data_IF_282248283356
#
_entry.id   IF_282248283356
#
_cell.length_a   1.000
_cell.length_b   1.000
_cell.length_c   1.000
_cell.angle_alpha   90.00
_cell.angle_beta   90.00
_cell.angle_gamma   90.00
#
_symmetry.space_group_name_H-M   'P 1'
#
loop_
_entity.id
_entity.type
_entity.pdbx_description
1 polymer ?
#
# COMPACT_ATOMS: atom_id res chain seq x y z
N UNK A 1 -6.41 -20.63 -52.33
CA UNK A 1 -6.53 -20.62 -51.03
C UNK A 1 -6.72 -20.32 -50.01
N UNK A 2 -7.82 -19.99 -49.58
CA UNK A 2 -7.88 -19.65 -47.73
C UNK A 2 -7.20 -19.32 -47.10
N UNK A 3 -6.81 -17.93 -47.10
CA UNK A 3 -6.38 -17.45 -45.32
C UNK A 3 -6.62 -18.04 -44.75
N UNK A 4 -5.90 -18.69 -43.47
CA UNK A 4 -6.59 -18.98 -42.50
C UNK A 4 -6.71 -17.47 -41.27
N UNK A 5 -7.49 -17.47 -40.90
CA UNK A 5 -8.70 -16.89 -40.12
C UNK A 5 -7.82 -17.07 -38.92
N UNK A 6 -6.94 -16.11 -38.45
CA UNK A 6 -6.29 -16.00 -37.12
C UNK A 6 -7.40 -15.45 -35.87
N UNK A 7 -7.72 -16.89 -35.05
CA UNK A 7 -8.24 -16.98 -33.53
C UNK A 7 -7.61 -15.40 -32.77
N UNK A 8 -8.62 -14.85 -32.98
CA UNK A 8 -8.49 -13.64 -31.86
C UNK A 8 -8.17 -14.56 -30.82
N UNK A 9 -7.07 -14.28 -29.64
CA UNK A 9 -6.94 -14.26 -28.47
C UNK A 9 -8.22 -13.06 -27.82
N UNK A 10 -9.34 -13.70 -27.32
CA UNK A 10 -9.76 -12.83 -26.35
C UNK A 10 -9.12 -12.07 -25.26
N UNK A 11 -9.08 -10.89 -25.35
CA UNK A 11 -8.07 -10.44 -24.21
C UNK A 11 -8.41 -10.96 -22.70
N UNK A 12 -7.58 -11.26 -22.14
CA UNK A 12 -8.39 -12.10 -20.67
C UNK A 12 -8.14 -10.85 -19.93
N UNK A 13 -9.54 -10.45 -19.25
CA UNK A 13 -9.56 -9.35 -18.12
C UNK A 13 -8.73 -9.92 -17.28
N UNK A 14 -7.81 -9.18 -16.43
CA UNK A 14 -7.77 -9.26 -15.07
C UNK A 14 -8.65 -9.34 -14.10
N UNK A 15 -8.73 -10.59 -13.21
CA UNK A 15 -9.92 -10.68 -12.09
C UNK A 15 -9.26 -10.27 -11.19
N UNK A 16 -9.45 -9.44 -10.24
CA UNK A 16 -8.65 -9.01 -8.94
C UNK A 16 -10.28 -9.40 -7.63
N UNK A 17 -9.91 -10.19 -7.11
CA UNK A 17 -10.37 -10.09 -5.23
C UNK A 17 -9.83 -9.98 -4.18
N UNK A 18 -10.39 -9.18 -3.19
CA UNK A 18 -10.15 -8.40 -2.15
C UNK A 18 -10.36 -9.19 -1.02
N UNK A 19 -9.38 -9.94 -0.30
CA UNK A 19 -9.61 -10.27 0.89
C UNK A 19 -9.03 -8.90 2.21
N UNK A 20 -9.96 -9.14 3.02
CA UNK A 20 -10.44 -8.05 3.96
C UNK A 20 -10.78 -6.19 3.32
N UNK A 21 -12.38 -6.89 3.35
CA UNK A 21 -12.67 -5.12 3.27
C UNK A 21 -12.77 -4.03 3.75
N UNK A 22 -11.21 -3.94 4.45
CA UNK A 22 -11.29 -3.00 5.69
C UNK A 22 -10.74 -1.55 5.29
N UNK A 23 -10.15 -0.69 6.10
CA UNK A 23 -9.68 0.85 5.48
C UNK A 23 -8.95 0.68 3.86
N UNK A 24 -7.82 -0.68 4.19
CA UNK A 24 -7.29 -0.80 2.56
C UNK A 24 -8.02 -1.25 1.83
N UNK A 25 -8.72 -2.48 1.57
CA UNK A 25 -9.11 -2.95 0.61
C UNK A 25 -10.74 -2.16 0.02
N UNK A 26 -10.97 -0.90 1.30
CA UNK A 26 -12.34 -0.20 0.59
C UNK A 26 -11.59 1.08 -0.78
N UNK A 27 -10.17 1.83 -0.25
CA UNK A 27 -9.59 2.61 -0.98
C UNK A 27 -8.98 2.17 -2.24
N UNK A 28 -8.31 0.50 -2.19
CA UNK A 28 -7.77 -0.10 -3.25
C UNK A 28 -9.46 -0.27 -4.28
N UNK A 29 -10.09 -0.53 -4.04
CA UNK A 29 -11.07 -0.54 -4.68
C UNK A 29 -11.46 0.23 -5.86
N UNK A 30 -11.90 1.48 -4.64
CA UNK A 30 -12.19 2.98 -4.98
C UNK A 30 -10.69 3.45 -5.90
N UNK A 31 -9.47 2.93 -6.10
CA UNK A 31 -8.50 3.70 -6.73
C UNK A 31 -8.71 2.89 -8.03
N UNK A 32 -8.89 1.67 -7.92
CA UNK A 32 -8.96 0.25 -9.03
C UNK A 32 -10.21 1.15 -10.20
N UNK A 33 -11.60 0.93 -9.50
CA UNK A 33 -12.29 1.58 -10.23
C UNK A 33 -12.25 2.95 -10.70
N UNK A 34 -11.75 4.22 -10.26
CA UNK A 34 -10.98 5.62 -10.84
C UNK A 34 -10.20 5.54 -12.26
N UNK A 35 -9.06 4.41 -12.04
CA UNK A 35 -7.97 5.17 -12.52
C UNK A 35 -7.68 3.49 -13.46
N UNK A 36 -8.30 2.57 -12.85
CA UNK A 36 -7.73 1.27 -13.77
C UNK A 36 -9.27 0.27 -13.97
N UNK A 37 -10.19 0.96 -15.18
CA UNK A 37 -11.47 0.21 -15.41
C UNK A 37 -11.11 -1.27 -16.51
N UNK A 38 -10.26 -1.36 -16.34
CA UNK A 38 -9.71 -2.40 -17.56
C UNK A 38 -9.94 -3.67 -17.05
N UNK A 39 -9.22 -3.27 -15.50
CA UNK A 39 -9.08 -4.77 -14.00
C UNK A 39 -10.39 -4.68 -13.69
N UNK A 40 -10.84 -5.98 -13.35
CA UNK A 40 -12.34 -6.60 -12.87
C UNK A 40 -12.10 -6.96 -11.54
N UNK A 41 -12.52 -5.99 -10.40
CA UNK A 41 -12.73 -6.55 -9.12
C UNK A 41 -13.95 -7.72 -8.73
N UNK A 42 -13.95 -9.00 -8.73
CA UNK A 42 -14.91 -9.95 -9.33
C UNK A 42 -15.70 -9.93 -7.42
N UNK A 43 -14.42 -9.96 -6.55
CA UNK A 43 -15.09 -10.49 -4.92
C UNK A 43 -14.53 -9.51 -4.02
N UNK A 44 -14.99 -9.65 -2.80
CA UNK A 44 -14.57 -9.09 -1.92
C UNK A 44 -14.92 -9.96 -0.35
N UNK A 45 -13.82 -10.99 0.41
CA UNK A 45 -14.25 -11.42 1.30
C UNK A 45 -13.98 -10.71 2.30
N UNK A 46 -15.26 -10.29 3.18
CA UNK A 46 -15.16 -9.79 4.31
C UNK A 46 -15.97 -10.44 5.80
N UNK A 47 -16.26 -10.19 7.08
CA UNK A 47 -16.97 -10.95 7.62
C UNK A 47 -17.94 -9.94 8.26
N UNK A 48 -17.51 -8.61 7.82
CA UNK A 48 -18.98 -7.71 7.86
C UNK A 48 -19.98 -8.37 6.54
N UNK A 49 -21.36 -7.94 6.93
CA UNK A 49 -22.29 -8.07 5.67
C UNK A 49 -22.52 -7.25 4.55
N UNK A 50 -22.85 -7.64 3.21
CA UNK A 50 -22.46 -6.84 2.12
C UNK A 50 -23.19 -5.30 2.79
N UNK A 51 -24.39 -5.13 3.31
CA UNK A 51 -24.83 -3.44 3.60
C UNK A 51 -24.14 -2.72 4.46
N UNK A 52 -23.19 -3.51 5.17
CA UNK A 52 -22.45 -2.86 6.06
C UNK A 52 -21.50 -2.39 5.34
N UNK A 53 -20.83 -2.93 4.40
CA UNK A 53 -19.64 -3.15 3.50
C UNK A 53 -20.16 -2.19 2.76
N UNK A 54 -21.62 -2.15 1.65
CA UNK A 54 -21.72 -0.95 0.62
C UNK A 54 -21.87 0.45 2.09
N UNK A 55 -22.11 1.03 2.75
CA UNK A 55 -22.32 1.84 3.61
C UNK A 55 -20.57 2.08 3.92
N UNK A 56 -20.00 1.34 4.38
CA UNK A 56 -18.83 1.74 4.51
C UNK A 56 -17.90 2.39 3.71
N UNK A 57 -18.33 2.10 2.19
CA UNK A 57 -17.80 2.14 1.10
C UNK A 57 -18.13 3.31 0.61
N UNK A 58 -19.50 3.98 0.91
CA UNK A 58 -20.26 4.70 0.28
C UNK A 58 -19.75 5.75 1.34
N UNK A 59 -19.81 6.31 2.44
CA UNK A 59 -18.76 6.70 3.36
C UNK A 59 -17.81 6.89 4.13
N UNK A 60 -16.84 7.46 4.02
CA UNK A 60 -15.22 7.56 4.64
C UNK A 60 -15.42 9.08 5.13
N UNK A 61 -14.34 8.68 6.41
CA UNK A 61 -14.58 10.10 7.25
C UNK A 61 -12.89 10.69 7.06
N UNK A 62 -12.46 9.89 6.21
CA UNK A 62 -11.03 11.08 5.71
C UNK A 62 -11.34 11.62 3.95
N UNK A 63 -12.08 11.00 3.57
CA UNK A 63 -12.13 11.16 1.70
C UNK A 63 -13.93 11.82 1.52
N UNK A 64 -14.25 11.48 2.77
CA UNK A 64 -15.79 11.90 1.99
C UNK A 64 -16.80 10.60 1.60
N UNK A 65 -17.85 11.29 0.68
CA UNK A 65 -18.75 10.19 0.40
C UNK A 65 -18.45 9.99 -0.75
N UNK A 66 -18.85 8.59 -1.63
CA UNK A 66 -18.36 8.16 -2.89
C UNK A 66 -19.41 8.62 -3.86
N UNK A 67 -18.98 9.30 -4.89
CA UNK A 67 -19.99 10.19 -5.42
C UNK A 67 -21.29 9.25 -6.32
N UNK A 68 -20.43 7.92 -6.81
CA UNK A 68 -21.51 7.07 -7.49
C UNK A 68 -21.89 6.31 -6.57
N UNK A 69 -22.85 5.68 -7.53
CA UNK A 69 -24.16 4.99 -6.95
C UNK A 69 -23.57 3.81 -5.81
N UNK A 70 -24.28 3.47 -4.80
CA UNK A 70 -23.28 2.11 -4.19
C UNK A 70 -24.89 1.62 -3.58
N UNK A 71 -24.95 0.06 -4.11
CA UNK A 71 -26.13 -0.18 -2.94
C UNK A 71 -25.63 -2.11 -2.80
N UNK A 72 -26.31 -2.69 -1.76
CA UNK A 72 -25.99 -3.91 -1.64
C UNK A 72 -27.28 -4.65 -2.27
N UNK A 73 -27.26 -6.30 -2.09
CA UNK A 73 -27.93 -7.39 -2.66
C UNK A 73 -27.50 -8.14 -1.72
N UNK A 74 -28.14 -9.03 -1.17
CA UNK A 74 -28.08 -10.59 0.28
C UNK A 74 -26.50 -10.93 0.47
N UNK A 75 -25.60 -10.87 -0.96
CA UNK A 75 -24.30 -11.73 -1.25
C UNK A 75 -24.04 -10.87 -2.19
N UNK A 76 -23.63 -9.41 -2.35
CA UNK A 76 -23.20 -9.13 -3.08
C UNK A 76 -23.25 -7.25 -3.05
N UNK A 77 -22.30 -6.28 -3.39
CA UNK A 77 -21.67 -5.04 -3.63
C UNK A 77 -22.10 -4.69 -5.37
N UNK A 78 -23.29 -3.37 -5.37
CA UNK A 78 -23.28 -3.02 -6.23
C UNK A 78 -22.91 -1.54 -6.49
N UNK A 79 -22.00 -1.52 -7.48
CA UNK A 79 -21.02 0.15 -7.34
C UNK A 79 -21.19 0.30 -8.73
N UNK A 80 -21.74 1.44 -9.30
CA UNK A 80 -21.93 2.03 -10.19
C UNK A 80 -22.13 0.86 -11.64
N UNK A 81 -23.34 0.13 -11.47
CA UNK A 81 -23.54 -0.59 -11.82
C UNK A 81 -23.36 -2.08 -12.09
N UNK A 82 -21.99 -2.12 -11.48
CA UNK A 82 -21.15 -3.40 -10.97
C UNK A 82 -21.06 -3.99 -10.24
N UNK A 83 -21.54 -5.51 -10.16
CA UNK A 83 -21.93 -6.23 -9.03
C UNK A 83 -20.86 -7.32 -9.09
N UNK A 84 -20.25 -6.63 -7.65
CA UNK A 84 -18.90 -7.81 -7.01
C UNK A 84 -19.53 -8.34 -6.02
N UNK A 85 -19.05 -9.59 -5.93
CA UNK A 85 -19.95 -11.12 -4.75
C UNK A 85 -19.08 -10.69 -3.58
N UNK A 86 -19.75 -10.68 -2.61
CA UNK A 86 -19.03 -10.66 -0.81
C UNK A 86 -18.92 -12.18 -0.16
N UNK A 87 -18.15 -12.49 -0.02
CA UNK A 87 -17.62 -13.52 0.45
C UNK A 87 -17.79 -13.48 2.12
N UNK A 88 -17.92 -14.44 3.41
CA UNK A 88 -17.60 -14.05 4.90
C UNK A 88 -17.13 -15.31 5.33
N UNK A 89 -16.04 -15.51 4.71
CA UNK A 89 -14.92 -17.04 5.04
C UNK A 89 -13.82 -15.98 5.92
N UNK A 90 -13.33 -16.92 7.12
CA UNK A 90 -12.30 -17.05 7.55
C UNK A 90 -11.21 -17.71 7.23
N UNK A 91 -11.10 -18.65 6.51
CA UNK A 91 -10.42 -19.69 6.40
C UNK A 91 -9.95 -19.27 4.57
N UNK A 92 -8.74 -18.69 4.49
CA UNK A 92 -8.38 -18.75 3.20
C UNK A 92 -8.89 -19.53 2.10
N UNK A 93 -8.02 -20.53 2.15
CA UNK A 93 -8.19 -22.14 1.34
C UNK A 93 -9.76 -22.36 0.96
N UNK A 94 -10.24 -22.26 1.70
CA UNK A 94 -11.74 -22.32 1.29
C UNK A 94 -12.85 -21.35 0.69
N UNK A 95 -12.44 -20.37 -0.04
CA UNK A 95 -12.77 -19.38 -0.95
C UNK A 95 -12.85 -19.86 -1.97
N UNK A 96 -13.43 -19.33 -2.93
CA UNK A 96 -14.25 -20.30 -4.51
C UNK A 96 -13.46 -19.33 -5.62
N UNK A 97 -11.99 -18.93 -5.29
CA UNK A 97 -11.31 -18.11 -6.42
C UNK A 97 -10.66 -19.31 -7.71
N UNK A 98 -11.02 -20.50 -7.55
CA UNK A 98 -10.88 -21.13 -8.51
C UNK A 98 -12.12 -21.06 -9.06
N UNK A 99 -13.35 -20.83 -9.10
CA UNK A 99 -14.89 -20.83 -9.17
C UNK A 99 -14.99 -19.37 -10.24
N UNK A 100 -14.99 -18.49 -9.21
CA UNK A 100 -14.18 -17.22 -9.95
C UNK A 100 -13.76 -16.41 -10.47
N UNK A 101 -12.83 -17.27 -10.89
CA UNK A 101 -11.33 -17.43 -11.93
C UNK A 101 -10.57 -15.95 -11.56
N UNK A 102 -10.02 -16.13 -9.75
CA UNK A 102 -9.39 -15.04 -9.65
C UNK A 102 -8.04 -15.10 -9.89
N UNK A 103 -7.45 -14.30 -10.74
CA UNK A 103 -6.22 -14.08 -10.88
C UNK A 103 -5.04 -13.33 -9.65
N UNK A 104 -5.65 -12.45 -9.37
CA UNK A 104 -4.73 -11.68 -7.88
C UNK A 104 -5.78 -11.70 -6.66
N UNK A 105 -5.13 -12.35 -5.97
CA UNK A 105 -5.68 -11.54 -4.62
C UNK A 105 -4.70 -10.38 -3.72
N UNK A 106 -5.68 -9.22 -3.54
CA UNK A 106 -5.11 -8.34 -2.48
C UNK A 106 -5.50 -8.74 -1.13
N UNK A 107 -4.37 -9.25 -0.52
CA UNK A 107 -4.21 -9.56 1.37
C UNK A 107 -4.40 -8.86 1.93
N UNK A 108 -5.53 -7.78 2.25
CA UNK A 108 -5.12 -6.80 2.82
C UNK A 108 -5.99 -6.77 4.93
N UNK A 109 -6.30 -8.17 5.67
CA UNK A 109 -6.76 -8.31 6.25
C UNK A 109 -5.70 -8.17 7.59
N UNK A 110 -4.44 -8.03 7.20
CA UNK A 110 -3.43 -7.98 7.93
C UNK A 110 -3.69 -9.21 9.10
N UNK A 111 -3.98 -10.09 9.00
CA UNK A 111 -3.87 -11.39 9.56
C UNK A 111 -2.86 -12.33 8.79
N UNK A 112 -2.52 -12.27 7.05
CA UNK A 112 -2.11 -13.32 6.89
C UNK A 112 -0.89 -12.28 5.91
N UNK A 113 -0.20 -12.40 7.02
CA UNK A 113 0.91 -11.51 6.52
C UNK A 113 2.27 -12.45 6.14
N UNK A 114 2.16 -13.16 6.32
CA UNK A 114 3.08 -14.57 6.71
C UNK A 114 2.67 -15.45 5.37
N UNK A 115 3.83 -15.14 4.33
CA UNK A 115 3.53 -15.96 2.45
C UNK A 115 3.43 -17.17 2.59
N UNK A 116 3.60 -18.29 3.59
CA UNK A 116 3.15 -19.70 4.21
C UNK A 116 1.77 -19.89 4.37
N UNK A 117 1.24 -18.34 4.80
CA UNK A 117 -0.08 -18.60 5.20
C UNK A 117 -0.84 -18.08 4.13
N UNK A 118 -0.42 -16.74 3.44
CA UNK A 118 -1.22 -16.25 2.30
C UNK A 118 -0.95 -17.38 0.97
N UNK A 119 -0.49 -18.39 0.91
CA UNK A 119 -0.12 -19.36 -0.08
C UNK A 119 -1.71 -20.14 0.11
N UNK A 120 -2.83 -19.98 1.04
CA UNK A 120 -3.87 -20.67 1.29
C UNK A 120 -4.74 -20.04 0.15
N UNK A 121 -4.22 -18.67 -0.62
CA UNK A 121 -5.31 -18.23 -1.23
C UNK A 121 -4.67 -18.56 -2.77
N UNK A 122 -3.77 -19.19 -3.13
CA UNK A 122 -3.09 -20.09 -4.05
C UNK A 122 -3.75 -21.31 -4.18
N UNK A 123 -3.94 -22.02 -3.11
CA UNK A 123 -4.32 -23.85 -3.13
C UNK A 123 -5.86 -23.26 -3.78
N UNK A 124 -6.50 -22.36 -3.44
CA UNK A 124 -8.32 -21.74 -3.28
C UNK A 124 -8.16 -21.39 -4.57
N UNK A 125 -7.34 -20.98 -5.75
CA UNK A 125 -6.59 -21.26 -7.27
C UNK A 125 -7.04 -19.88 -7.60
N UNK A 126 -6.66 -18.70 -6.70
CA UNK A 126 -5.70 -17.71 -7.66
C UNK A 126 -4.42 -17.82 -7.65
N UNK A 127 -3.65 -17.44 -8.80
CA UNK A 127 -2.63 -17.19 -9.37
C UNK A 127 -1.40 -16.18 -8.61
N UNK A 128 -1.84 -15.44 -8.30
CA UNK A 128 -1.07 -14.12 -7.74
C UNK A 128 -2.00 -14.01 -5.96
N UNK A 129 -0.44 -12.90 -5.33
CA UNK A 129 -1.11 -12.31 -3.87
C UNK A 129 -0.46 -11.62 -3.32
N UNK A 130 -0.80 -10.34 -3.54
CA UNK A 130 -0.24 -9.28 -3.26
C UNK A 130 -0.74 -9.15 -1.17
N UNK A 131 0.38 -8.76 -0.60
CA UNK A 131 -0.08 -8.71 0.93
C UNK A 131 0.62 -6.94 1.29
N UNK A 132 -1.13 -6.01 1.15
CA UNK A 132 -0.97 -4.98 1.62
C UNK A 132 -0.57 -4.54 2.68
N UNK A 133 0.79 -5.02 3.36
CA UNK A 133 1.57 -4.74 4.27
C UNK A 133 3.33 -5.74 4.54
N UNK A 134 4.20 -5.57 5.55
CA UNK A 134 5.23 -5.69 5.52
C UNK A 134 5.37 -7.46 6.13
N UNK A 135 5.31 -8.01 4.81
CA UNK A 135 5.65 -9.60 4.95
C UNK A 135 6.67 -10.34 5.46
N UNK A 136 6.50 -11.93 5.62
CA UNK A 136 7.57 -12.75 6.16
C UNK A 136 7.45 -14.02 5.48
N UNK A 137 8.76 -14.43 4.73
CA UNK A 137 8.40 -15.61 3.87
C UNK A 137 7.49 -15.37 2.44
N UNK A 138 7.36 -14.20 2.19
CA UNK A 138 7.06 -13.48 0.58
C UNK A 138 8.05 -14.16 -0.30
N UNK A 139 7.36 -14.21 -1.54
CA UNK A 139 8.89 -14.19 -2.24
C UNK A 139 9.63 -12.67 -2.77
N UNK A 140 8.93 -11.74 -2.81
CA UNK A 140 9.64 -10.66 -3.01
C UNK A 140 8.77 -9.72 -2.62
N UNK A 141 9.98 -8.83 -1.94
CA UNK A 141 8.39 -7.29 -1.26
C UNK A 141 9.13 -6.30 -2.54
N UNK A 142 8.16 -5.65 -3.33
CA UNK A 142 8.19 -4.65 -4.45
C UNK A 142 7.96 -3.32 -4.01
N UNK A 143 8.42 -2.48 -4.16
CA UNK A 143 8.00 -0.87 -4.37
C UNK A 143 8.51 -0.54 -5.46
N UNK A 144 7.05 0.46 -6.07
CA UNK A 144 7.19 1.23 -7.45
C UNK A 144 8.18 2.01 -7.23
N UNK A 145 9.18 2.49 -8.47
CA UNK A 145 9.63 3.46 -8.89
C UNK A 145 11.19 2.87 -7.91
N UNK A 146 11.08 2.06 -7.83
CA UNK A 146 12.53 0.93 -6.60
C UNK A 146 13.19 0.43 -7.25
N UNK A 147 12.73 -0.98 -6.69
CA UNK A 147 13.09 -2.42 -7.24
C UNK A 147 11.86 -3.09 -7.78
N UNK A 148 10.59 -2.64 -8.62
CA UNK A 148 9.78 -3.32 -9.55
C UNK A 148 10.35 -3.70 -10.58
N UNK A 149 11.44 -3.97 -11.32
CA UNK A 149 11.88 -4.86 -12.06
C UNK A 149 12.56 -5.92 -11.69
N UNK A 150 12.77 -6.13 -10.31
CA UNK A 150 13.10 -7.38 -10.09
C UNK A 150 11.73 -8.44 -9.73
N UNK A 151 10.83 -8.44 -10.36
CA UNK A 151 9.72 -8.94 -10.49
C UNK A 151 9.86 -9.96 -11.47
N UNK A 152 9.38 -11.35 -11.26
CA UNK A 152 9.53 -12.31 -11.96
C UNK A 152 7.90 -13.01 -11.73
N UNK A 153 6.92 -13.16 -13.08
CA UNK A 153 5.85 -13.55 -12.60
C UNK A 153 6.11 -14.98 -12.31
N UNK A 154 6.91 -15.98 -12.80
CA UNK A 154 7.37 -17.26 -13.06
C UNK A 154 7.54 -17.50 -11.94
N UNK A 155 8.17 -17.11 -10.59
CA UNK A 155 8.61 -17.44 -9.23
C UNK A 155 7.77 -15.98 -8.37
N UNK A 156 7.40 -14.96 -8.29
CA UNK A 156 7.14 -14.95 -7.47
C UNK A 156 5.59 -14.46 -7.56
N UNK A 157 5.05 -15.49 -6.66
CA UNK A 157 3.78 -15.53 -6.60
C UNK A 157 2.65 -15.04 -5.74
N UNK A 158 3.89 -14.98 -4.51
CA UNK A 158 3.27 -14.30 -3.38
C UNK A 158 3.91 -13.38 -3.15
N UNK A 159 4.04 -11.88 -3.41
CA UNK A 159 4.37 -10.63 -3.07
C UNK A 159 3.67 -9.33 -1.85
N UNK A 160 4.78 -8.39 -1.27
CA UNK A 160 4.43 -7.93 -0.40
C UNK A 160 4.86 -6.18 -0.84
N UNK A 161 3.34 -5.54 -0.87
CA UNK A 161 3.95 -4.38 -1.50
C UNK A 161 4.47 -3.32 0.06
N UNK A 162 5.26 -3.80 0.81
CA UNK A 162 5.64 -3.37 2.13
C UNK A 162 5.06 -2.59 2.89
N UNK A 163 4.85 -1.81 3.27
CA UNK A 163 4.35 -0.65 4.34
C UNK A 163 4.48 0.72 3.66
N UNK A 164 3.60 1.69 3.79
CA UNK A 164 3.05 3.20 3.53
C UNK A 164 4.67 3.75 4.09
N UNK A 165 4.91 3.30 5.07
CA UNK A 165 6.24 4.43 5.58
C UNK A 165 7.55 3.35 4.20
N UNK A 166 7.17 2.35 4.13
CA UNK A 166 8.85 2.09 3.22
C UNK A 166 8.67 2.76 1.78
N UNK A 167 7.12 3.01 0.81
CA UNK A 167 6.73 3.31 -0.09
C UNK A 167 7.36 5.01 0.21
N UNK A 168 7.22 5.60 1.03
CA UNK A 168 7.57 7.06 1.50
C UNK A 168 8.85 7.33 1.27
N UNK A 169 9.17 6.41 2.18
CA UNK A 169 11.27 6.20 2.35
C UNK A 169 11.94 6.01 0.82
N UNK A 170 11.58 4.92 0.67
CA UNK A 170 12.48 4.20 -0.37
C UNK A 170 12.85 5.07 -1.74
N UNK A 171 11.84 5.47 -2.18
CA UNK A 171 11.87 6.61 -3.75
C UNK A 171 12.89 7.56 -2.85
N UNK A 172 12.90 8.36 -2.26
CA UNK A 172 13.67 9.30 -1.63
C UNK A 172 15.01 8.65 -1.19
N UNK A 173 15.26 7.95 -0.29
CA UNK A 173 16.24 6.88 -0.52
C UNK A 173 17.02 6.61 -1.69
N UNK A 174 16.62 6.19 -2.34
CA UNK A 174 16.91 5.75 -3.99
C UNK A 174 17.82 6.84 -4.38
N UNK A 175 16.89 7.68 -4.28
CA UNK A 175 17.40 9.56 -4.94
C UNK A 175 18.55 9.91 -4.59
N UNK A 176 18.88 9.73 -3.18
CA UNK A 176 19.36 10.41 -2.21
C UNK A 176 21.48 9.27 -2.59
N UNK A 177 20.70 7.90 -2.51
CA UNK A 177 21.79 7.19 -2.44
C UNK A 177 22.52 6.80 -4.22
N UNK A 178 21.50 7.28 -4.74
CA UNK A 178 22.43 7.09 -6.29
C UNK A 178 22.69 8.11 -6.95
N UNK A 179 22.55 9.75 -6.38
CA UNK A 179 23.12 10.96 -6.94
C UNK A 179 24.84 10.97 -5.81
N UNK A 180 24.57 10.80 -4.57
CA UNK A 180 25.18 10.87 -3.50
C UNK A 180 25.89 9.88 -2.81
N UNK A 181 25.51 8.63 -2.67
CA UNK A 181 25.99 7.66 -1.54
C UNK A 181 25.83 7.81 -0.33
N UNK A 182 24.64 6.90 0.38
CA UNK A 182 24.10 7.48 1.71
C UNK A 182 25.35 5.87 2.33
N UNK A 183 25.99 6.91 3.57
CA UNK A 183 27.15 5.89 4.63
C UNK A 183 25.97 5.64 6.06
N UNK A 184 24.80 6.46 6.22
CA UNK A 184 24.12 6.04 7.34
C UNK A 184 22.97 7.29 7.37
N UNK A 185 22.24 6.59 7.79
CA UNK A 185 20.81 7.35 8.24
C UNK A 185 20.15 6.70 9.10
N UNK A 186 18.89 8.07 9.61
CA UNK A 186 17.97 7.44 10.79
C UNK A 186 16.73 8.13 10.53
N UNK A 187 15.41 7.37 10.42
CA UNK A 187 14.27 7.83 10.04
C UNK A 187 13.61 8.04 11.39
N UNK A 188 12.85 9.14 11.86
CA UNK A 188 11.56 9.06 12.24
C UNK A 188 10.70 9.29 11.14
N UNK A 189 9.23 8.93 11.76
CA UNK A 189 7.69 8.90 11.25
C UNK A 189 6.95 9.65 11.74
N UNK A 190 6.25 10.80 11.68
CA UNK A 190 5.55 11.32 12.51
C UNK A 190 4.03 10.65 11.68
N UNK A 191 3.25 10.04 12.52
CA UNK A 191 2.66 9.03 11.39
C UNK A 191 1.30 9.09 12.18
N UNK A 192 0.38 9.45 11.09
CA UNK A 192 -1.18 9.18 12.01
C UNK A 192 -1.45 8.14 12.81
N UNK A 193 -2.90 7.81 13.40
CA UNK A 193 -3.15 6.64 14.39
C UNK A 193 -3.68 6.11 13.08
N UNK A 194 -3.58 4.23 13.32
CA UNK A 194 -3.64 3.34 12.67
C UNK A 194 -4.92 2.66 13.35
N UNK A 195 -6.06 1.78 12.99
CA UNK A 195 -6.38 0.49 13.30
C UNK A 195 -5.91 -0.49 14.61
N UNK A 196 -4.75 -0.34 14.20
CA UNK A 196 -4.29 -0.88 15.32
C UNK A 196 -3.79 -0.01 16.94
N UNK A 197 -4.34 0.71 17.27
CA UNK A 197 -4.36 1.96 18.06
C UNK A 197 -5.91 1.77 19.08
N UNK A 198 -6.28 2.35 19.92
CA UNK A 198 -7.16 2.09 20.42
C UNK A 198 -7.82 3.81 20.73
N UNK A 199 -9.51 3.39 20.37
CA UNK A 199 -10.51 4.75 21.03
C UNK A 199 -9.89 5.66 22.44
N UNK A 200 -10.10 4.43 23.72
CA UNK A 200 -9.85 4.34 24.76
C UNK A 200 -8.75 3.52 25.18
N UNK A 201 -8.09 3.99 26.62
CA UNK A 201 -7.26 3.04 27.03
C UNK A 201 -7.95 1.40 27.45
N UNK A 202 -7.35 0.63 26.64
CA UNK A 202 -7.26 -1.01 26.64
C UNK A 202 -6.47 -1.82 26.33
N UNK A 203 -6.71 -2.87 27.06
CA UNK A 203 -5.18 -4.07 26.26
C UNK A 203 -5.15 -4.07 25.15
N UNK A 204 -3.88 -4.18 25.20
CA UNK A 204 -3.09 -4.05 23.42
C UNK A 204 -1.81 -4.92 23.88
N UNK A 205 -1.08 -5.94 23.21
CA UNK A 205 -0.02 -6.43 22.79
C UNK A 205 0.97 -5.63 23.31
N UNK A 206 1.43 -4.51 22.59
CA UNK A 206 1.92 -3.35 22.96
C UNK A 206 1.47 -2.24 23.74
N UNK A 207 2.03 -2.49 24.91
CA UNK A 207 1.35 -1.47 26.45
C UNK A 207 1.51 0.11 25.24
N UNK A 208 1.82 0.57 24.97
CA UNK A 208 1.84 1.92 23.94
C UNK A 208 0.85 2.15 23.39
N UNK A 209 0.03 1.07 22.48
CA UNK A 209 -0.71 0.95 21.78
C UNK A 209 -2.07 0.39 22.60
N UNK A 210 -1.79 0.47 23.97
CA UNK A 210 -2.89 -0.07 24.61
C UNK A 210 -3.36 1.81 25.00
N UNK A 211 -2.89 2.60 24.88
CA UNK A 211 -3.09 4.51 25.24
C UNK A 211 -4.00 5.07 23.82
N UNK A 212 -5.25 5.82 24.61
CA UNK A 212 -6.31 6.25 23.61
C UNK A 212 -5.77 7.05 22.59
N UNK A 213 -5.58 7.05 21.53
CA UNK A 213 -5.13 6.89 20.14
C UNK A 213 -5.03 8.78 19.95
N UNK A 214 -6.11 9.38 19.80
CA UNK A 214 -6.31 10.59 19.67
C UNK A 214 -6.10 11.90 20.87
N UNK A 215 -5.26 11.58 21.84
CA UNK A 215 -4.77 12.11 22.68
C UNK A 215 -3.13 12.07 23.14
N UNK A 216 -2.59 10.90 22.50
CA UNK A 216 -1.62 11.07 22.59
C UNK A 216 -0.11 10.98 21.51
N UNK A 217 1.07 11.77 21.75
CA UNK A 217 2.05 11.01 20.65
C UNK A 217 2.62 9.83 21.27
N UNK A 218 2.78 8.50 20.57
CA UNK A 218 2.63 7.26 20.91
C UNK A 218 3.85 6.80 20.45
N UNK A 219 5.15 6.27 20.46
CA UNK A 219 6.33 5.72 20.05
C UNK A 219 6.35 4.68 19.49
N UNK A 220 6.54 4.21 18.70
CA UNK A 220 6.61 3.30 18.04
C UNK A 220 7.63 2.32 17.75
N UNK A 221 8.07 1.27 17.20
CA UNK A 221 9.51 0.52 16.54
C UNK A 221 8.79 0.95 14.52
N UNK A 222 9.49 1.05 13.97
CA UNK A 222 9.14 0.24 12.19
C UNK A 222 9.98 -0.13 12.13
N UNK A 223 9.63 -1.07 11.15
CA UNK A 223 10.23 -1.92 10.18
C UNK A 223 10.72 -1.29 8.62
N UNK A 224 10.36 0.21 8.60
CA UNK A 224 10.33 0.54 7.36
C UNK A 224 12.21 0.50 7.37
N UNK A 225 13.26 1.17 7.94
CA UNK A 225 14.60 0.41 7.82
C UNK A 225 14.85 -0.85 7.48
N UNK A 226 14.09 -1.55 7.94
CA UNK A 226 14.67 -2.86 7.52
C UNK A 226 13.97 -3.19 5.89
N UNK A 227 12.72 -2.93 5.41
CA UNK A 227 12.42 -3.30 4.14
C UNK A 227 13.03 -2.52 3.25
N UNK A 228 13.40 -1.28 3.69
CA UNK A 228 14.42 -0.32 2.47
C UNK A 228 15.44 -1.15 2.42
N UNK A 229 15.95 -2.12 3.52
CA UNK A 229 17.43 -2.91 2.84
C UNK A 229 16.75 -3.75 2.36
N UNK A 230 15.44 -4.31 1.89
CA UNK A 230 14.61 -5.52 1.14
C UNK A 230 15.18 -4.90 -0.43
N UNK A 231 14.54 -3.42 -0.81
CA UNK A 231 14.70 -3.01 -1.90
C UNK A 231 15.41 -2.09 -2.42
N UNK A 232 16.50 -2.09 -1.63
CA UNK A 232 17.84 -1.47 -1.99
C UNK A 232 18.77 -1.99 -0.89
N UNK A 233 19.55 -3.04 -1.60
CA UNK A 233 20.04 -3.79 -0.81
C UNK A 233 21.42 -3.30 -0.06
N UNK A 234 22.08 -2.38 -1.17
CA UNK A 234 23.17 -1.32 -0.92
C UNK A 234 23.33 -0.72 0.26
N UNK A 235 22.17 -0.64 0.76
CA UNK A 235 20.98 0.28 2.24
C UNK A 235 21.24 -0.47 3.54
N UNK A 236 21.79 -2.21 3.13
CA UNK A 236 21.48 -3.04 4.19
C UNK A 236 22.17 -2.26 5.32
N UNK A 237 22.05 -2.36 6.21
CA UNK A 237 22.73 -2.44 8.06
C UNK A 237 22.64 -0.72 8.07
N UNK A 238 22.82 0.02 7.19
CA UNK A 238 22.99 1.84 7.27
C UNK A 238 21.93 1.96 7.92
N UNK A 239 20.80 2.16 7.96
CA UNK A 239 19.77 1.97 8.46
C UNK A 239 18.55 1.83 9.69
N UNK A 240 18.41 2.94 10.76
CA UNK A 240 17.21 2.28 11.57
C UNK A 240 16.18 3.57 11.21
N UNK A 241 15.45 3.10 12.68
CA UNK A 241 14.27 4.69 12.71
C UNK A 241 13.09 4.02 13.60
N UNK A 242 12.54 4.97 14.31
CA UNK A 242 11.43 5.14 14.57
C UNK A 242 10.20 5.58 14.22
N UNK A 243 9.01 5.77 14.94
CA UNK A 243 7.87 6.31 14.83
C UNK A 243 7.05 6.87 15.96
N UNK A 244 6.59 7.95 15.60
CA UNK A 244 5.91 8.64 16.86
C UNK A 244 4.40 8.93 16.06
N UNK A 245 2.87 7.66 16.53
CA UNK A 245 2.04 7.76 16.44
C UNK A 245 1.48 9.03 16.91
N UNK A 246 0.59 10.16 15.77
CA UNK A 246 -0.09 11.54 16.52
C UNK A 246 -1.20 11.40 16.51
N UNK A 247 -2.39 12.19 16.75
CA UNK A 247 -3.58 12.33 16.43
C UNK A 247 -3.95 12.89 15.36
N UNK A 248 -3.49 12.87 14.41
CA UNK A 248 -4.32 12.99 12.78
C UNK A 248 -4.85 11.39 12.07
N UNK A 249 -6.13 11.26 11.38
CA UNK A 249 -6.90 10.33 11.06
C UNK A 249 -6.04 9.71 9.52
N UNK A 250 -4.85 10.35 8.74
CA UNK A 250 -4.68 10.32 7.66
C UNK A 250 -3.11 11.32 7.60
N UNK A 251 -2.48 11.25 6.62
CA UNK A 251 -1.31 11.81 6.16
C UNK A 251 -0.21 11.70 7.20
N UNK A 252 0.87 11.34 6.73
CA UNK A 252 1.87 10.73 7.60
C UNK A 252 3.31 11.34 6.71
N UNK A 253 4.04 11.91 7.41
CA UNK A 253 5.00 12.33 7.07
C UNK A 253 7.14 11.32 7.50
N UNK A 254 7.90 11.85 7.12
CA UNK A 254 8.77 11.17 6.65
C UNK A 254 10.08 12.02 7.24
N UNK A 255 10.33 12.29 8.40
CA UNK A 255 11.84 13.00 8.39
C UNK A 255 13.05 12.29 8.26
N UNK A 256 14.13 12.37 7.51
CA UNK A 256 15.24 10.92 7.28
C UNK A 256 16.34 12.12 7.25
N UNK A 257 17.35 11.86 8.49
CA UNK A 257 18.38 12.35 8.51
C UNK A 257 19.75 11.40 7.83
N UNK A 258 20.59 11.87 7.22
CA UNK A 258 21.75 11.17 6.14
C UNK A 258 22.79 11.45 6.56
N UNK A 259 23.81 10.78 6.77
CA UNK A 259 24.99 10.96 6.73
C UNK A 259 25.63 10.58 4.48
N UNK A 260 25.87 11.49 3.75
CA UNK A 260 26.04 11.24 2.46
C UNK A 260 27.68 11.21 2.31
N UNK A 261 28.41 10.55 1.06
CA UNK A 261 29.48 9.95 0.79
C UNK A 261 29.88 11.27 0.42
N UNK A 262 29.42 12.66 0.17
CA UNK A 262 30.36 13.78 -0.37
C UNK A 262 29.42 14.82 0.45
N UNK A 263 30.11 15.94 0.89
CA UNK A 263 29.79 16.77 1.05
C UNK A 263 28.97 17.64 -0.36
N UNK A 264 27.38 18.52 0.09
CA UNK A 264 26.37 18.70 -0.41
C UNK A 264 25.36 19.81 0.15
N UNK A 265 25.04 21.08 -1.00
CA UNK A 265 24.44 21.72 -0.77
C UNK A 265 23.19 21.57 -0.73
N UNK A 266 21.95 22.33 0.16
CA UNK A 266 20.78 22.03 0.17
C UNK A 266 20.35 22.05 -1.58
N UNK A 267 20.19 23.03 -2.35
CA UNK A 267 20.07 23.37 -3.77
C UNK A 267 20.41 22.12 -4.22
N UNK A 268 21.22 21.40 -4.27
CA UNK A 268 21.87 20.14 -5.04
C UNK A 268 21.37 18.94 -4.60
N UNK A 269 20.54 18.79 -3.25
CA UNK A 269 19.92 18.06 -3.39
C UNK A 269 18.70 18.18 -3.40
N UNK A 270 17.53 19.35 -3.58
CA UNK A 270 16.12 19.29 -3.65
C UNK A 270 16.69 19.29 -5.30
N UNK A 271 17.60 19.96 -6.37
CA UNK A 271 17.65 19.65 -7.84
C UNK A 271 17.73 18.52 -8.10
N UNK A 272 17.80 17.30 -7.40
CA UNK A 272 18.19 15.74 -7.10
C UNK A 272 16.71 15.65 -7.22
N UNK A 273 15.66 15.26 -6.32
CA UNK A 273 14.86 15.50 -6.08
C UNK A 273 13.72 15.70 -7.36
N UNK A 274 14.10 17.09 -7.83
CA UNK A 274 12.93 17.57 -8.60
C UNK A 274 13.50 17.62 -10.02
N UNK A 275 14.60 16.60 -10.39
CA UNK A 275 14.55 16.14 -11.49
C UNK A 275 13.85 14.85 -11.24
N UNK A 276 14.06 14.29 -10.13
CA UNK A 276 13.55 12.55 -10.05
C UNK A 276 12.42 12.52 -10.19
N UNK A 277 11.56 13.86 -9.75
CA UNK A 277 10.04 13.59 -9.61
C UNK A 277 9.34 14.14 -10.88
N UNK A 278 9.92 14.99 -11.88
CA UNK A 278 9.57 15.32 -12.78
C UNK A 278 9.94 13.87 -14.41
N UNK A 279 11.34 12.91 -13.64
CA UNK A 279 11.68 12.34 -14.60
C UNK A 279 11.27 10.33 -14.37
N UNK A 280 12.56 9.77 -13.92
CA UNK A 280 12.32 8.62 -13.79
C UNK A 280 11.42 8.09 -12.55
N UNK A 281 10.91 8.87 -11.57
CA UNK A 281 9.57 8.71 -10.60
C UNK A 281 8.63 9.27 -10.98
N UNK A 282 8.32 9.97 -11.94
CA UNK A 282 7.24 10.50 -12.26
C UNK A 282 5.64 9.71 -11.75
N UNK A 283 5.05 10.16 -11.16
CA UNK A 283 3.72 9.42 -10.85
C UNK A 283 3.89 8.17 -9.41
N UNK A 284 5.07 8.58 -8.69
CA UNK A 284 5.89 7.82 -7.84
C UNK A 284 5.95 8.84 -6.69
N UNK A 285 6.66 9.52 -7.18
CA UNK A 285 7.34 11.02 -6.36
C UNK A 285 7.27 12.07 -6.66
N UNK A 286 6.17 13.19 -6.22
CA UNK A 286 6.40 15.10 -6.09
C UNK A 286 7.32 15.56 -5.63
N UNK A 287 7.24 16.73 -5.83
CA UNK A 287 7.89 17.84 -4.93
C UNK A 287 7.61 19.03 -5.35
N UNK A 288 7.44 19.60 -4.40
CA UNK A 288 6.58 21.00 -4.00
C UNK A 288 7.49 21.97 -3.05
N UNK A 289 7.32 23.67 -3.57
CA UNK A 289 7.71 24.37 -2.74
C UNK A 289 6.86 25.03 -1.79
N UNK A 290 5.55 24.64 -2.10
CA UNK A 290 4.37 25.33 -1.25
C UNK A 290 4.33 24.78 0.36
N UNK A 291 4.20 25.64 0.87
CA UNK A 291 4.23 25.73 2.75
C UNK A 291 2.78 24.80 3.18
N UNK A 292 2.76 23.74 2.57
CA UNK A 292 1.42 22.76 2.73
C UNK A 292 1.95 21.88 4.09
N UNK A 293 0.75 21.86 4.92
CA UNK A 293 0.36 20.85 5.71
C UNK A 293 -0.20 19.46 5.37
N UNK A 294 -0.35 18.57 6.19
CA UNK A 294 -0.69 17.65 6.29
C UNK A 294 -2.41 16.97 6.22
N UNK A 295 -3.11 18.34 6.24
CA UNK A 295 -4.39 17.63 5.51
C UNK A 295 -4.93 18.05 4.16
N UNK A 296 -3.67 19.01 3.14
CA UNK A 296 -3.40 19.67 2.13
C UNK A 296 -3.29 18.52 0.99
N UNK A 297 -2.63 17.21 2.01
CA UNK A 297 -1.90 16.33 0.68
C UNK A 297 -2.82 14.76 1.25
N UNK A 298 -4.38 15.09 1.55
CA UNK A 298 -5.14 13.90 1.50
C UNK A 298 -5.95 13.91 0.36
N UNK A 299 -5.43 12.68 -0.04
CA UNK A 299 -6.13 12.25 -1.02
C UNK A 299 -5.17 12.14 -2.46
N UNK A 300 -4.05 12.70 -2.24
CA UNK A 300 -2.78 12.51 -2.82
C UNK A 300 -2.19 11.01 -3.45
N UNK A 301 -1.53 10.68 -4.79
CA UNK A 301 -1.84 9.27 -5.42
C UNK A 301 -0.27 9.22 -5.10
N UNK A 302 0.74 10.00 -4.98
CA UNK A 302 2.11 10.16 -5.17
C UNK A 302 2.59 9.02 -3.45
N UNK A 303 3.58 8.29 -3.58
CA UNK A 303 3.99 7.46 -2.88
C UNK A 303 4.71 8.74 -1.66
N UNK A 304 5.37 9.33 -2.06
CA UNK A 304 6.02 10.31 -1.41
C UNK A 304 6.13 11.99 -2.03
N UNK A 305 5.94 12.94 -1.39
CA UNK A 305 6.23 13.95 -1.57
C UNK A 305 6.75 15.41 -1.43
N UNK A 306 8.26 15.03 -1.57
CA UNK A 306 9.42 15.86 -1.13
C UNK A 306 8.88 17.98 -1.00
N UNK A 307 8.88 18.04 0.49
CA UNK A 307 9.03 19.52 0.82
C UNK A 307 10.37 20.17 0.41
N UNK A 308 10.34 20.90 -0.22
CA UNK A 308 11.47 21.38 -0.91
C UNK A 308 12.15 22.61 0.02
N UNK A 309 11.34 23.08 0.62
CA UNK A 309 11.33 24.36 1.78
C UNK A 309 11.81 23.14 3.17
N UNK A 310 11.50 22.85 3.25
CA UNK A 310 11.87 21.69 4.41
C UNK A 310 13.24 20.89 4.26
N UNK A 311 13.07 20.32 3.15
CA UNK A 311 14.58 19.74 3.31
C UNK A 311 16.09 20.39 3.86
#
# INVERSE_FOLDING_TARGET
>A
MREPQSQGRQAHVTKIAINGFGRIGRQFLKAIIERHPEVEVVAVNDLADPKMNALLFKHDSNYGKYAGDVSATEDALLIDGRRIKVLQEKEPAKLPWKDLGVDIVIESTGFFTDGTKAKAHLDAGARYVIISAPAKNEDKTIVLGVNEKEFDPEKHHIISNASCTTNGLAPVAKVLNDEFGIEKGLLTTVHSYTNSQKVLDVVAKDPRDARAAAMNIVPAETGAARAVALVIPELKGKFTGMSFRVPTPTVSVVDFVAVLGREVTKDEVNAAFKRASAGPLKGIMDYTEEPLVSSDLKGDEHSTIVSGIDT
#
